data_IF_918361023751
#
_entry.id   IF_918361023751
#
_cell.length_a   1.000
_cell.length_b   1.000
_cell.length_c   1.000
_cell.angle_alpha   90.00
_cell.angle_beta   90.00
_cell.angle_gamma   90.00
#
_symmetry.space_group_name_H-M   'P 1'
#
loop_
_entity.id
_entity.type
_entity.pdbx_description
1 polymer ?
#
# COMPACT_ATOMS: atom_id res chain seq x y z
N UNK A 1 -8.82 -46.95 12.15
CA UNK A 1 -8.32 -45.97 12.86
C UNK A 1 -7.25 -44.84 12.04
N UNK A 2 -6.44 -45.35 11.22
CA UNK A 2 -5.78 -44.91 10.09
C UNK A 2 -5.73 -44.06 8.86
N UNK A 3 -6.98 -44.08 8.60
CA UNK A 3 -7.55 -43.45 7.77
C UNK A 3 -8.35 -42.11 8.01
N UNK A 4 -8.46 -42.05 8.80
CA UNK A 4 -9.16 -41.15 9.86
C UNK A 4 -7.87 -39.61 10.18
N UNK A 5 -6.85 -40.03 10.80
CA UNK A 5 -5.83 -39.24 11.02
C UNK A 5 -4.94 -39.08 9.53
N UNK A 6 -5.32 -39.84 8.69
CA UNK A 6 -4.47 -39.23 7.56
C UNK A 6 -5.01 -38.26 6.10
N UNK A 7 -6.22 -38.62 6.56
CA UNK A 7 -7.29 -37.22 5.95
C UNK A 7 -7.26 -36.55 6.64
N UNK A 8 -7.21 -35.53 7.79
CA UNK A 8 -6.75 -34.55 8.76
C UNK A 8 -5.40 -34.16 8.13
N UNK A 9 -4.47 -34.52 8.15
CA UNK A 9 -3.23 -34.34 7.77
C UNK A 9 -3.35 -33.97 6.48
N UNK A 10 -3.66 -34.55 5.55
CA UNK A 10 -4.11 -34.21 4.28
C UNK A 10 -4.90 -32.66 4.12
N UNK A 11 -5.81 -32.94 4.82
CA UNK A 11 -6.68 -31.66 4.55
C UNK A 11 -6.05 -30.24 5.40
N UNK A 12 -4.67 -30.29 6.61
CA UNK A 12 -4.00 -29.16 6.95
C UNK A 12 -3.22 -29.12 5.75
N UNK A 13 -2.59 -29.77 5.29
CA UNK A 13 -1.33 -29.31 4.17
C UNK A 13 -2.37 -28.62 2.96
N UNK A 14 -3.50 -28.82 2.52
CA UNK A 14 -4.14 -27.87 1.40
C UNK A 14 -4.45 -26.74 1.97
N UNK A 15 -4.66 -26.95 3.45
CA UNK A 15 -5.19 -25.66 3.93
C UNK A 15 -4.26 -24.37 3.76
N UNK A 16 -3.10 -25.44 4.04
CA UNK A 16 -1.45 -24.19 4.04
C UNK A 16 -1.18 -23.91 2.62
N UNK A 17 -1.60 -24.67 1.62
CA UNK A 17 -1.07 -24.44 0.38
C UNK A 17 -1.98 -23.14 0.28
N UNK A 18 -3.00 -22.71 0.21
CA UNK A 18 -4.16 -21.91 -0.60
C UNK A 18 -3.66 -20.60 0.55
N UNK A 19 -3.01 -20.40 1.40
CA UNK A 19 -2.98 -18.89 1.92
C UNK A 19 -2.10 -18.49 1.04
N UNK A 20 -2.65 -17.47 0.00
CA UNK A 20 -1.74 -16.67 -0.91
C UNK A 20 -1.96 -15.68 -0.18
N UNK A 21 -0.66 -15.09 1.14
CA UNK A 21 -1.12 -14.07 1.58
C UNK A 21 -0.57 -12.89 0.83
N UNK A 22 -1.99 -12.27 0.42
CA UNK A 22 -2.24 -10.86 -0.73
C UNK A 22 -1.32 -10.18 -0.08
N UNK A 23 0.00 -9.83 -0.06
CA UNK A 23 0.94 -8.82 0.38
C UNK A 23 0.52 -7.50 -0.46
N UNK A 24 -0.19 -6.38 0.32
CA UNK A 24 -0.53 -5.29 -0.34
C UNK A 24 0.97 -4.87 -0.94
N UNK A 25 1.09 -4.45 -1.96
CA UNK A 25 2.31 -3.98 -2.58
C UNK A 25 2.39 -2.45 -2.08
N UNK A 26 3.97 -1.87 -2.32
CA UNK A 26 4.06 -0.96 -1.07
C UNK A 26 4.69 -0.09 -1.67
N UNK A 27 4.83 1.37 -2.48
CA UNK A 27 5.32 1.90 -3.01
C UNK A 27 5.73 3.39 -2.38
N UNK A 28 7.17 3.72 -2.49
CA UNK A 28 7.70 4.91 -2.28
C UNK A 28 7.61 6.04 -3.33
N UNK A 29 6.71 7.02 -2.38
CA UNK A 29 6.52 8.12 -2.98
C UNK A 29 6.84 9.46 -2.50
N UNK A 30 7.42 10.55 -3.72
CA UNK A 30 7.51 11.87 -3.34
C UNK A 30 6.92 12.69 -4.39
N UNK A 31 6.56 14.03 -4.27
CA UNK A 31 6.56 15.25 -4.64
C UNK A 31 6.79 16.70 -4.36
N UNK A 32 7.21 17.58 -5.12
CA UNK A 32 7.77 18.73 -4.69
C UNK A 32 7.61 19.88 -5.60
N UNK A 33 6.50 20.70 -5.34
CA UNK A 33 6.27 21.82 -6.00
C UNK A 33 6.72 22.96 -5.76
N UNK A 34 6.85 24.55 -5.92
CA UNK A 34 6.98 25.33 -5.33
C UNK A 34 6.47 25.74 -3.93
N UNK A 35 5.30 25.84 -3.85
CA UNK A 35 4.95 25.98 -2.26
C UNK A 35 5.13 24.92 -1.20
N UNK A 36 4.83 23.38 -1.83
CA UNK A 36 4.85 22.31 -0.71
C UNK A 36 5.76 21.24 -1.39
N UNK A 37 5.95 20.26 -0.33
CA UNK A 37 6.48 19.42 -1.13
C UNK A 37 5.88 18.02 -0.08
N UNK A 38 6.13 16.67 -0.33
CA UNK A 38 6.12 15.53 0.35
C UNK A 38 6.29 14.37 0.37
N UNK A 39 6.27 13.63 0.83
CA UNK A 39 7.43 11.43 0.39
C UNK A 39 6.33 10.91 1.78
N UNK A 40 6.44 9.54 1.41
CA UNK A 40 6.12 9.07 2.00
C UNK A 40 5.71 7.17 1.17
N UNK A 41 5.09 6.34 2.08
CA UNK A 41 4.95 5.27 1.27
C UNK A 41 3.40 4.71 1.08
N UNK A 42 2.75 4.74 -0.35
CA UNK A 42 1.85 3.84 -0.35
C UNK A 42 1.35 2.79 0.04
N UNK A 43 0.72 2.39 0.52
CA UNK A 43 -0.28 0.74 0.56
C UNK A 43 -1.22 0.28 -0.52
N UNK A 44 -0.84 -0.40 -1.72
CA UNK A 44 -2.20 -0.70 -2.52
C UNK A 44 -1.98 -2.10 -3.20
N UNK A 45 -3.19 -2.53 -3.70
CA UNK A 45 -3.04 -3.80 -4.55
C UNK A 45 -3.37 -3.82 -5.84
N UNK A 46 -2.84 -4.58 -6.47
CA UNK A 46 -3.32 -4.59 -7.78
C UNK A 46 -4.55 -5.22 -8.49
N UNK A 47 -4.51 -4.50 -9.68
CA UNK A 47 -6.24 -4.92 -9.76
C UNK A 47 -6.32 -5.68 -11.05
N UNK A 48 -5.82 -6.90 -10.73
CA UNK A 48 -5.14 -7.78 -11.16
C UNK A 48 -3.87 -8.00 -12.05
N UNK A 49 -3.97 -8.02 -13.15
CA UNK A 49 -2.58 -7.80 -13.77
C UNK A 49 -2.36 -6.80 -14.39
N UNK A 50 -2.57 -5.55 -14.51
CA UNK A 50 -3.36 -4.24 -15.45
C UNK A 50 -2.01 -2.76 -14.78
N UNK A 51 -1.02 -3.41 -14.09
CA UNK A 51 -0.13 -2.23 -13.56
C UNK A 51 -1.04 -0.80 -13.35
N UNK A 52 -2.02 -1.18 -12.52
CA UNK A 52 -3.28 -0.23 -11.54
C UNK A 52 -3.54 -0.83 -10.76
N UNK A 53 -2.93 -0.32 -9.17
CA UNK A 53 -2.93 -0.02 -8.37
C UNK A 53 -3.71 0.39 -7.40
N UNK A 54 -5.01 -0.07 -6.32
CA UNK A 54 -5.71 0.42 -5.83
C UNK A 54 -5.41 0.95 -4.32
N UNK A 55 -4.82 2.09 -4.22
CA UNK A 55 -4.21 2.57 -2.86
C UNK A 55 -5.27 2.67 -1.63
N UNK A 56 -4.63 1.58 -0.80
CA UNK A 56 -5.89 1.06 0.80
C UNK A 56 -4.77 2.04 1.72
N UNK A 57 -3.80 2.64 2.05
CA UNK A 57 -3.50 3.14 3.14
C UNK A 57 -2.02 4.24 2.43
N UNK A 58 -1.71 5.11 3.30
CA UNK A 58 -0.57 6.23 2.96
C UNK A 58 -0.14 6.76 4.01
N UNK A 59 1.40 6.93 4.18
CA UNK A 59 1.79 7.34 4.93
C UNK A 59 2.99 8.05 5.15
N UNK A 60 3.19 9.18 5.39
CA UNK A 60 4.12 10.24 4.98
C UNK A 60 4.10 11.40 5.63
N UNK A 61 5.05 12.51 5.44
CA UNK A 61 4.70 13.50 5.68
C UNK A 61 4.54 15.23 4.68
N UNK A 62 4.31 15.58 4.63
CA UNK A 62 4.40 17.10 4.08
C UNK A 62 4.73 18.29 4.34
N UNK A 63 5.55 18.79 3.68
CA UNK A 63 6.17 20.37 3.76
C UNK A 63 5.85 21.51 3.09
N UNK A 64 5.34 22.49 4.05
CA UNK A 64 4.96 23.97 2.99
C UNK A 64 5.60 25.20 4.23
N UNK A 65 5.39 26.40 4.05
CA UNK A 65 5.56 27.14 4.81
C UNK A 65 5.37 27.61 6.40
N UNK A 66 4.48 27.07 6.48
CA UNK A 66 3.99 26.48 8.11
C UNK A 66 4.86 25.53 8.78
N UNK A 67 5.19 24.51 8.39
CA UNK A 67 6.15 23.78 8.65
C UNK A 67 6.25 22.16 8.23
N UNK A 68 5.72 21.05 8.94
CA UNK A 68 5.86 19.67 8.53
C UNK A 68 4.44 19.22 9.32
N UNK A 69 3.91 18.58 8.24
CA UNK A 69 2.57 17.82 8.78
C UNK A 69 2.61 16.61 8.33
N UNK A 70 2.38 15.60 9.59
CA UNK A 70 1.98 14.08 9.03
C UNK A 70 0.90 13.64 8.39
N UNK A 71 1.02 13.02 7.40
CA UNK A 71 -0.43 12.36 6.33
C UNK A 71 -0.87 11.39 7.83
N UNK A 72 -2.25 11.71 7.89
CA UNK A 72 -2.88 10.96 9.04
C UNK A 72 -3.76 9.96 8.01
N UNK A 73 -4.43 9.90 7.17
CA UNK A 73 -5.09 9.01 6.48
C UNK A 73 -5.46 9.43 5.10
N UNK A 74 -5.88 8.05 4.12
CA UNK A 74 -6.71 8.61 2.80
C UNK A 74 -7.97 9.55 3.22
N UNK A 75 -8.44 9.79 2.26
CA UNK A 75 -9.73 10.65 2.27
C UNK A 75 -10.61 10.45 0.96
N UNK A 76 -11.70 10.06 1.02
CA UNK A 76 -12.69 9.43 -0.23
C UNK A 76 -13.18 10.30 -1.05
N UNK A 77 -12.28 11.72 -1.86
CA UNK A 77 -12.25 12.62 -2.79
C UNK A 77 -11.92 12.07 -4.21
N UNK A 78 -11.09 11.10 -4.16
CA UNK A 78 -10.53 10.51 -5.52
C UNK A 78 -10.54 9.20 -5.07
N UNK A 79 -10.59 8.88 -6.62
CA UNK A 79 -10.56 6.88 -6.95
C UNK A 79 -9.32 6.20 -6.26
N UNK A 80 -8.24 6.55 -6.31
CA UNK A 80 -7.01 6.26 -5.11
C UNK A 80 -6.15 5.06 -6.34
N UNK A 81 -6.34 5.37 -7.43
CA UNK A 81 -5.75 4.86 -7.83
C UNK A 81 -4.45 5.18 -8.65
N UNK A 82 -3.34 4.30 -8.85
CA UNK A 82 -2.02 4.54 -9.00
C UNK A 82 -1.49 3.73 -10.15
N UNK A 83 -1.34 4.43 -11.32
CA UNK A 83 -0.46 3.61 -12.74
C UNK A 83 0.90 3.32 -12.21
N UNK A 84 1.57 2.72 -12.30
CA UNK A 84 2.85 2.23 -12.50
C UNK A 84 3.24 0.85 -13.10
N UNK A 85 4.41 1.92 -14.21
CA UNK A 85 5.31 2.40 -13.99
C UNK A 85 4.75 3.60 -14.34
N UNK A 86 3.77 3.65 -14.85
CA UNK A 86 3.39 5.60 -14.80
C UNK A 86 3.28 5.24 -16.29
N UNK A 87 2.34 6.54 -16.69
CA UNK A 87 2.02 6.69 -18.09
C UNK A 87 2.48 7.99 -18.55
N UNK A 88 3.61 7.51 -20.04
CA UNK A 88 4.37 9.02 -20.53
C UNK A 88 3.22 9.62 -21.71
N UNK A 89 2.42 10.67 -21.26
CA UNK A 89 2.25 11.10 -22.27
C UNK A 89 3.03 11.98 -23.45
N UNK A 90 2.92 11.27 -24.72
CA UNK A 90 3.83 11.63 -25.84
C UNK A 90 4.76 12.89 -25.75
N UNK A 91 5.93 13.00 -26.17
CA UNK A 91 6.40 13.96 -26.54
C UNK A 91 6.41 15.15 -25.33
N UNK A 92 8.20 15.46 -24.81
CA UNK A 92 8.48 15.69 -23.72
C UNK A 92 7.89 16.34 -22.42
N UNK A 93 6.34 15.68 -22.15
CA UNK A 93 5.62 15.44 -20.92
C UNK A 93 6.36 14.51 -20.07
N UNK A 94 6.31 15.17 -18.71
CA UNK A 94 6.70 13.50 -17.61
C UNK A 94 5.79 12.51 -17.45
N UNK A 95 6.29 11.51 -17.09
CA UNK A 95 5.53 10.63 -16.30
C UNK A 95 4.52 10.75 -15.37
N UNK A 96 3.21 10.87 -15.92
CA UNK A 96 1.90 10.73 -15.06
C UNK A 96 2.02 9.08 -14.42
N UNK A 97 1.35 9.14 -12.88
CA UNK A 97 1.35 8.29 -12.16
C UNK A 97 -0.41 8.21 -11.62
N UNK A 98 -1.20 9.18 -11.82
CA UNK A 98 -2.21 9.42 -11.00
C UNK A 98 -3.34 10.00 -12.44
N UNK A 99 -4.50 9.80 -11.91
CA UNK A 99 -5.54 10.10 -13.43
C UNK A 99 -6.30 11.55 -12.81
N UNK A 100 -6.99 11.85 -13.74
CA UNK A 100 -8.00 13.25 -12.77
C UNK A 100 -8.84 12.92 -11.89
N UNK A 101 -9.31 12.41 -11.08
CA UNK A 101 -9.76 11.83 -10.30
C UNK A 101 -8.72 11.20 -9.34
N UNK A 102 -7.60 11.05 -9.22
CA UNK A 102 -6.34 11.74 -8.08
C UNK A 102 -6.68 10.61 -6.94
N UNK A 103 -5.86 11.09 -6.11
CA UNK A 103 -5.13 10.57 -4.74
C UNK A 103 -5.80 11.50 -3.52
N UNK A 104 -6.75 11.57 -2.64
CA UNK A 104 -6.42 12.61 -1.76
C UNK A 104 -6.16 11.83 0.06
N UNK A 105 -5.31 12.53 0.83
CA UNK A 105 -5.13 12.36 1.77
C UNK A 105 -5.03 13.26 2.49
N UNK A 106 -5.34 12.94 4.28
CA UNK A 106 -5.70 14.24 5.17
C UNK A 106 -4.26 14.58 5.73
N UNK A 107 -3.78 15.64 6.18
CA UNK A 107 -2.70 15.74 7.28
C UNK A 107 -3.16 16.34 8.99
N UNK A 108 -2.29 16.13 9.33
CA UNK A 108 -2.59 16.43 11.03
C UNK A 108 -3.03 18.06 11.48
N UNK A 109 -2.97 18.66 10.70
CA UNK A 109 -3.39 20.17 10.88
C UNK A 109 -4.34 20.37 10.39
N UNK A 110 -5.04 19.25 9.67
CA UNK A 110 -6.49 19.43 9.32
C UNK A 110 -6.60 19.68 7.45
N UNK A 111 -5.44 19.87 7.10
CA UNK A 111 -5.11 20.18 5.38
C UNK A 111 -5.70 18.68 4.72
N UNK A 112 -6.00 18.76 3.48
CA UNK A 112 -5.87 17.88 2.59
C UNK A 112 -5.10 18.18 1.33
N UNK A 113 -4.25 17.02 1.38
CA UNK A 113 -3.45 17.14 -0.29
C UNK A 113 -4.35 16.63 -1.31
N UNK A 114 -4.44 16.31 -2.26
CA UNK A 114 -4.49 16.22 -3.78
C UNK A 114 -3.59 15.94 -4.45
N UNK A 115 -3.40 14.86 -4.78
CA UNK A 115 -2.50 14.79 -5.96
C UNK A 115 -3.52 13.93 -7.34
N UNK A 116 -3.01 14.29 -8.24
CA UNK A 116 -3.75 14.54 -9.87
C UNK A 116 -2.93 14.73 -10.82
N UNK A 117 -3.78 14.55 -12.02
CA UNK A 117 -3.09 14.39 -13.65
C UNK A 117 -4.13 14.78 -14.16
N UNK A 118 -3.38 16.15 -15.14
CA UNK A 118 -5.17 16.71 -16.11
C UNK A 118 -3.57 16.86 -16.98
N UNK A 119 -4.41 16.23 -18.45
CA UNK A 119 -3.53 16.50 -19.61
C UNK A 119 -1.86 15.84 -19.82
N UNK A 120 -1.38 14.72 -18.19
CA UNK A 120 -0.22 14.22 -18.51
C UNK A 120 0.02 15.20 -17.49
N UNK A 121 0.33 16.06 -16.98
CA UNK A 121 1.16 16.75 -16.15
C UNK A 121 0.26 16.52 -14.36
N UNK A 122 1.37 16.33 -13.87
CA UNK A 122 1.22 16.09 -12.27
C UNK A 122 0.76 17.42 -11.44
N UNK A 123 0.01 17.09 -10.74
CA UNK A 123 -0.55 18.48 -9.97
C UNK A 123 -1.20 18.17 -8.19
N UNK A 124 -0.66 18.95 -7.33
CA UNK A 124 -0.53 18.50 -6.32
C UNK A 124 -1.98 19.91 -5.37
N UNK A 125 -2.64 19.65 -5.10
CA UNK A 125 -3.66 20.90 -4.41
C UNK A 125 -3.35 20.42 -2.69
N UNK A 126 -2.88 21.95 -2.59
CA UNK A 126 -2.91 21.55 -0.73
C UNK A 126 -4.69 22.57 -0.23
N UNK A 127 -4.85 22.12 0.42
CA UNK A 127 -6.52 22.74 0.94
C UNK A 127 -7.51 21.84 2.16
N UNK A 128 -8.08 22.42 2.95
CA UNK A 128 -8.58 22.37 3.81
C UNK A 128 -9.67 23.15 3.98
N UNK A 129 -10.78 22.51 4.65
CA UNK A 129 -12.38 22.78 5.24
C UNK A 129 -12.14 24.67 5.52
N UNK A 130 -10.71 25.11 5.62
CA UNK A 130 -10.51 26.49 5.89
C UNK A 130 -10.80 27.06 4.60
N UNK A 131 -11.00 26.81 3.51
CA UNK A 131 -11.54 27.68 2.44
C UNK A 131 -10.07 28.08 1.40
N UNK A 132 -8.85 27.83 1.74
CA UNK A 132 -8.12 28.53 0.59
C UNK A 132 -7.39 26.62 0.09
N UNK A 133 -7.71 26.77 -1.40
CA UNK A 133 -7.08 25.26 -2.09
C UNK A 133 -5.82 26.36 -2.86
N UNK A 134 -4.45 25.81 -2.78
CA UNK A 134 -3.33 26.33 -3.30
C UNK A 134 -3.30 25.09 -4.46
N UNK A 135 -3.64 25.20 -6.15
CA UNK A 135 -3.05 24.11 -7.17
C UNK A 135 -1.80 24.61 -7.30
N UNK A 136 -0.75 24.04 -7.15
CA UNK A 136 0.34 23.44 -7.97
C UNK A 136 0.68 22.47 -8.91
N UNK A 137 1.56 22.83 -10.15
CA UNK A 137 1.98 22.03 -10.96
C UNK A 137 3.32 21.44 -10.14
N UNK A 138 3.53 20.15 -9.99
CA UNK A 138 4.06 18.86 -9.38
C UNK A 138 4.91 18.27 -10.18
N UNK A 139 5.91 18.04 -9.39
CA UNK A 139 7.04 16.62 -10.17
C UNK A 139 6.49 15.21 -9.43
N UNK A 140 5.79 14.45 -9.60
CA UNK A 140 5.73 13.48 -8.96
C UNK A 140 6.70 12.10 -9.27
N UNK A 141 7.36 11.08 -8.35
CA UNK A 141 8.17 10.15 -8.21
C UNK A 141 7.55 8.77 -7.48
N UNK A 142 7.66 8.35 -8.07
CA UNK A 142 7.22 6.94 -7.66
C UNK A 142 7.75 5.28 -7.50
N UNK A 143 8.69 4.94 -6.76
CA UNK A 143 9.09 3.37 -6.88
C UNK A 143 8.08 2.68 -6.82
N UNK A 144 8.18 1.47 -6.88
CA UNK A 144 7.51 0.35 -6.21
C UNK A 144 8.59 -0.57 -5.03
N UNK A 145 8.40 -0.70 -3.82
CA UNK A 145 9.44 -1.63 -3.36
C UNK A 145 8.74 -3.08 -3.21
N UNK A 146 10.04 -3.44 -3.56
CA UNK A 146 10.05 -5.05 -3.22
C UNK A 146 9.42 -5.93 -2.54
N UNK A 147 8.22 -7.00 -2.65
CA UNK A 147 7.80 -7.64 -1.80
C UNK A 147 9.12 -8.00 -0.40
N UNK A 148 9.15 -7.59 0.91
CA UNK A 148 9.88 -8.48 1.71
C UNK A 148 9.39 -9.60 2.02
N UNK A 149 9.90 -10.47 2.10
CA UNK A 149 9.37 -11.72 2.08
C UNK A 149 9.55 -11.91 3.97
N UNK A 150 8.16 -12.88 4.13
CA UNK A 150 8.01 -12.33 5.85
C UNK A 150 9.22 -12.96 6.53
N UNK A 151 10.31 -12.75 7.09
CA UNK A 151 11.04 -13.91 8.29
C UNK A 151 10.52 -13.71 9.39
N UNK A 152 10.06 -15.63 9.76
CA UNK A 152 10.12 -15.63 10.92
C UNK A 152 8.42 -16.37 11.34
N UNK A 153 7.18 -15.77 10.95
CA UNK A 153 5.78 -15.62 10.99
C UNK A 153 5.37 -17.22 10.58
N UNK A 154 5.95 -17.93 8.83
CA UNK A 154 5.47 -19.03 9.05
C UNK A 154 6.31 -19.95 9.04
N UNK A 155 7.54 -20.00 9.70
CA UNK A 155 8.96 -20.67 10.51
C UNK A 155 8.10 -20.85 12.06
N UNK A 156 7.63 -20.10 12.25
CA UNK A 156 6.76 -20.00 13.94
C UNK A 156 5.51 -20.57 13.72
N UNK A 157 4.82 -20.47 12.78
CA UNK A 157 3.35 -21.10 13.03
C UNK A 157 3.13 -22.65 12.47
N UNK A 158 4.28 -22.70 11.51
CA UNK A 158 5.09 -24.57 11.00
C UNK A 158 5.97 -25.09 12.18
N UNK A 159 6.58 -24.39 13.27
CA UNK A 159 7.21 -25.07 14.22
C UNK A 159 6.08 -25.04 15.61
N UNK A 160 5.00 -24.29 15.51
CA UNK A 160 4.21 -24.60 16.44
C UNK A 160 3.50 -25.86 16.25
N UNK A 161 2.91 -25.64 15.16
CA UNK A 161 1.92 -26.83 14.77
C UNK A 161 2.75 -28.24 15.30
N UNK A 162 3.96 -28.32 15.06
CA UNK A 162 4.88 -29.78 14.60
C UNK A 162 5.25 -29.51 16.22
N UNK A 163 5.19 -28.17 17.03
CA UNK A 163 5.61 -28.82 18.62
C UNK A 163 4.58 -28.92 19.54
N UNK A 164 3.17 -28.93 18.75
CA UNK A 164 1.93 -29.24 19.35
C UNK A 164 2.18 -30.87 19.30
N UNK A 165 1.83 -30.73 17.90
CA UNK A 165 1.79 -32.72 17.36
C UNK A 165 2.41 -33.47 18.29
N UNK A 166 4.27 -33.11 18.18
CA UNK A 166 4.51 -33.52 19.50
C UNK A 166 3.83 -33.62 20.75
N UNK A 167 3.73 -32.64 21.32
CA UNK A 167 3.53 -32.89 22.77
C UNK A 167 2.14 -33.67 22.87
N UNK A 168 1.00 -33.77 22.20
CA UNK A 168 0.23 -35.00 21.97
C UNK A 168 0.75 -36.12 21.86
N UNK A 169 1.60 -36.29 20.89
CA UNK A 169 2.09 -37.83 21.07
C UNK A 169 2.62 -38.33 22.20
N UNK A 170 3.21 -37.53 22.82
CA UNK A 170 3.61 -37.69 24.23
C UNK A 170 2.76 -38.27 25.40
N UNK A 171 1.48 -37.20 25.23
CA UNK A 171 0.46 -37.44 26.26
C UNK A 171 -0.25 -39.05 25.88
N UNK A 172 -0.19 -39.53 24.76
CA UNK A 172 -0.94 -40.73 24.33
C UNK A 172 0.08 -42.18 24.67
N UNK A 173 0.88 -41.39 24.90
CA UNK A 173 1.58 -42.90 25.35
C UNK A 173 2.15 -42.90 26.62
N UNK A 174 1.90 -41.93 27.65
CA UNK A 174 1.89 -42.34 29.00
C UNK A 174 0.33 -42.22 29.59
N UNK A 175 -0.64 -42.23 28.96
CA UNK A 175 -1.84 -42.76 29.77
C UNK A 175 -2.87 -43.77 28.96
#
# INVERSE_FOLDING_TARGET
>A
MKHRTLGLCILALVTLATTSAAFADTFDFSFSGPLFSGSGTFTATERGASDIYDITGVTGTVKDWAGSSKITSLQGFGDNKLTYPGVVPGFFLPTSFFDSKGLSFGLADGDVIDLSATWGIETATIGGPKGLSLPESDTVDVSKNSPVPEPSSLALFGTGIFGIAGAMRLKLRFG
#
